data_IF_863435641686
#
_entry.id   IF_863435641686
#
_cell.length_a   1.000
_cell.length_b   1.000
_cell.length_c   1.000
_cell.angle_alpha   90.00
_cell.angle_beta   90.00
_cell.angle_gamma   90.00
#
_symmetry.space_group_name_H-M   'P 1'
#
loop_
_entity.id
_entity.type
_entity.pdbx_description
1 polymer ?
#
# COMPACT_ATOMS: atom_id res chain seq x y z
N UNK A 1 -11.87 -5.96 -24.01
CA UNK A 1 -11.94 -5.07 -23.20
C UNK A 1 -11.36 -5.39 -22.04
N UNK A 2 -10.10 -4.70 -21.10
CA UNK A 2 -9.07 -5.03 -20.47
C UNK A 2 -9.50 -5.74 -18.75
N UNK A 3 -9.47 -7.21 -18.73
CA UNK A 3 -9.54 -7.55 -17.22
C UNK A 3 -7.85 -6.54 -16.73
N UNK A 4 -7.98 -5.87 -15.73
CA UNK A 4 -7.37 -5.73 -14.64
C UNK A 4 -7.45 -6.98 -13.30
N UNK A 5 -6.51 -6.93 -12.70
CA UNK A 5 -6.67 -7.86 -11.75
C UNK A 5 -5.38 -7.76 -10.77
N UNK A 6 -5.87 -7.12 -9.55
CA UNK A 6 -4.40 -7.18 -8.58
C UNK A 6 -3.43 -8.10 -8.97
N UNK A 7 -2.05 -7.21 -9.18
CA UNK A 7 -1.01 -7.76 -8.88
C UNK A 7 -0.37 -8.61 -7.34
N UNK A 8 -0.02 -9.86 -7.94
CA UNK A 8 0.54 -10.67 -6.07
C UNK A 8 1.35 -9.37 -4.79
N UNK A 9 1.64 -8.89 -4.36
CA UNK A 9 2.82 -8.29 -3.87
C UNK A 9 3.88 -9.02 -3.79
N UNK A 10 4.84 -8.37 -4.04
CA UNK A 10 6.11 -8.80 -4.43
C UNK A 10 7.21 -7.76 -4.14
N UNK A 11 7.78 -7.96 -3.73
CA UNK A 11 9.47 -7.48 -3.50
C UNK A 11 9.95 -6.83 -5.50
N UNK A 12 9.14 -7.07 -6.15
CA UNK A 12 9.69 -6.74 -7.59
C UNK A 12 8.89 -5.31 -7.49
N UNK A 13 7.96 -4.66 -6.73
CA UNK A 13 7.70 -3.55 -6.41
C UNK A 13 7.82 -2.29 -5.59
N UNK A 14 9.25 -2.74 -4.95
CA UNK A 14 9.81 -2.11 -4.12
C UNK A 14 9.76 -0.57 -3.80
N UNK A 15 9.50 0.26 -2.84
CA UNK A 15 9.53 1.78 -3.07
C UNK A 15 10.94 2.20 -3.14
N UNK A 16 11.09 3.08 -4.27
CA UNK A 16 12.33 3.87 -4.10
C UNK A 16 12.29 5.52 -3.88
N UNK A 17 11.10 6.11 -4.39
CA UNK A 17 10.49 7.26 -4.09
C UNK A 17 10.54 7.55 -2.54
N UNK A 18 9.60 6.87 -1.77
CA UNK A 18 9.77 6.58 -0.17
C UNK A 18 11.35 6.39 0.31
N UNK A 19 12.14 5.87 -0.27
CA UNK A 19 13.25 5.71 0.68
C UNK A 19 14.14 6.87 -0.08
N UNK A 20 14.18 7.49 -1.11
CA UNK A 20 14.57 9.05 -1.27
C UNK A 20 13.88 10.02 -0.59
N UNK A 21 12.54 10.18 0.07
CA UNK A 21 12.07 11.00 1.10
C UNK A 21 12.75 10.44 2.79
N UNK A 22 13.14 9.63 2.71
CA UNK A 22 14.12 8.82 4.06
C UNK A 22 15.29 9.86 4.25
N UNK A 23 16.12 9.85 3.31
CA UNK A 23 17.25 10.73 3.42
C UNK A 23 17.23 12.39 4.09
N UNK A 24 18.35 13.16 4.68
CA UNK A 24 17.96 14.22 5.14
C UNK A 24 18.43 15.45 3.86
N UNK A 25 17.52 15.55 2.94
CA UNK A 25 18.16 16.07 1.88
C UNK A 25 16.77 16.55 1.36
N UNK A 26 16.89 18.08 0.48
CA UNK A 26 15.15 18.13 -0.38
C UNK A 26 15.14 17.38 -1.59
N UNK A 27 13.93 16.92 -1.53
CA UNK A 27 13.20 16.16 -3.03
C UNK A 27 14.03 17.24 -4.56
N UNK A 28 14.28 18.37 -4.19
CA UNK A 28 15.00 19.10 -5.21
C UNK A 28 16.38 19.40 -5.16
N UNK A 29 16.99 18.43 -4.42
CA UNK A 29 18.77 18.60 -3.84
C UNK A 29 19.30 17.39 -4.62
N UNK A 30 19.78 18.08 -6.28
CA UNK A 30 20.30 16.58 -6.70
C UNK A 30 21.49 16.89 -6.83
N UNK A 31 22.22 17.21 -5.45
CA UNK A 31 23.70 17.19 -5.28
C UNK A 31 24.86 15.67 -5.58
N UNK A 32 25.76 15.33 -5.91
CA UNK A 32 25.91 14.20 -5.64
C UNK A 32 26.16 13.07 -4.23
N UNK A 33 26.57 14.26 -3.30
CA UNK A 33 26.26 13.12 -2.03
C UNK A 33 24.48 13.34 -1.64
N UNK A 34 23.63 14.01 -2.11
CA UNK A 34 22.50 13.98 -1.94
C UNK A 34 21.97 12.53 -2.93
N UNK A 35 22.09 12.71 -4.09
CA UNK A 35 22.21 11.06 -4.98
C UNK A 35 22.73 10.27 -4.41
N UNK A 36 23.64 9.64 -3.76
CA UNK A 36 24.13 8.96 -3.26
C UNK A 36 23.98 8.44 -2.41
N UNK A 37 23.25 8.78 -0.89
CA UNK A 37 22.45 9.07 -0.27
C UNK A 37 21.19 7.99 -0.55
N UNK A 38 20.58 8.43 -1.44
CA UNK A 38 19.56 8.32 -2.34
C UNK A 38 19.58 6.75 -2.83
N UNK A 39 20.53 6.70 -3.90
CA UNK A 39 20.54 5.23 -4.18
C UNK A 39 21.25 4.34 -3.49
N UNK A 40 21.71 4.63 -1.88
CA UNK A 40 21.65 3.68 -0.74
C UNK A 40 20.47 2.91 -0.28
N UNK A 41 19.72 3.93 0.07
CA UNK A 41 18.43 3.76 0.46
C UNK A 41 17.79 3.55 -0.09
N UNK A 42 17.73 3.45 -1.61
CA UNK A 42 16.67 2.78 -2.63
C UNK A 42 17.09 1.66 -2.61
N UNK A 43 18.60 1.05 -2.35
CA UNK A 43 19.56 -0.29 -2.21
C UNK A 43 18.57 -0.93 -0.92
N UNK A 44 18.69 -0.52 0.18
CA UNK A 44 18.33 -0.90 1.07
C UNK A 44 16.42 -1.52 1.05
N UNK A 45 16.09 -0.33 0.23
CA UNK A 45 14.78 -0.51 -0.28
C UNK A 45 14.43 -2.24 -1.18
N UNK A 46 15.03 -1.59 -1.99
CA UNK A 46 15.39 -3.31 -3.15
C UNK A 46 15.27 -4.90 -1.74
N UNK A 47 16.29 -4.84 -1.02
CA UNK A 47 16.65 -5.48 -0.31
C UNK A 47 15.73 -6.18 0.51
N UNK A 48 15.03 -5.17 1.66
CA UNK A 48 13.75 -6.06 2.26
C UNK A 48 12.56 -5.36 1.52
N UNK A 49 12.49 -5.14 0.27
CA UNK A 49 11.42 -5.53 -1.19
C UNK A 49 10.34 -4.39 -0.41
N UNK A 50 10.14 -2.91 0.62
CA UNK A 50 9.41 -2.63 0.96
C UNK A 50 8.06 -2.25 0.11
N UNK A 51 7.01 -2.80 -0.02
CA UNK A 51 6.13 -1.88 -0.96
C UNK A 51 5.06 -1.44 0.10
N UNK A 52 4.70 -0.42 0.01
CA UNK A 52 4.06 0.36 1.01
C UNK A 52 3.62 1.52 -0.32
N UNK A 53 1.99 2.16 0.04
CA UNK A 53 1.69 3.28 -0.84
C UNK A 53 1.18 4.13 0.34
N UNK A 54 1.96 5.75 0.20
CA UNK A 54 1.88 6.72 1.07
C UNK A 54 2.65 7.57 0.49
N UNK A 55 2.39 9.44 1.22
CA UNK A 55 3.16 10.25 0.96
C UNK A 55 3.13 10.17 -0.66
N UNK A 56 2.18 10.28 -1.47
CA UNK A 56 1.79 10.38 -2.71
C UNK A 56 3.49 9.67 -3.74
N UNK A 57 3.87 8.38 -3.24
CA UNK A 57 4.96 8.16 -3.31
C UNK A 57 4.40 7.33 -4.69
N UNK A 58 3.39 6.55 -5.26
CA UNK A 58 2.63 5.23 -6.07
C UNK A 58 3.47 6.04 -7.74
N UNK A 59 2.82 6.87 -8.17
CA UNK A 59 3.30 7.48 -9.31
C UNK A 59 4.94 7.12 -9.47
N UNK A 60 5.95 8.47 -8.52
CA UNK A 60 6.90 8.24 -8.39
C UNK A 60 7.50 7.30 -8.73
N UNK A 61 7.50 6.06 -7.65
CA UNK A 61 7.86 4.95 -7.72
C UNK A 61 7.56 3.59 -8.76
N UNK A 62 6.46 4.14 -9.55
CA UNK A 62 5.91 3.32 -10.86
C UNK A 62 6.21 3.72 -12.15
N UNK A 63 6.58 4.78 -12.44
CA UNK A 63 6.47 5.28 -13.80
C UNK A 63 7.32 5.05 -14.54
N UNK A 64 8.62 4.85 -13.81
CA UNK A 64 9.86 4.37 -15.11
C UNK A 64 9.63 3.00 -14.88
N UNK A 65 9.92 2.23 -13.69
CA UNK A 65 9.54 0.30 -13.36
C UNK A 65 8.84 0.30 -14.23
N UNK A 66 7.63 0.73 -14.22
CA UNK A 66 6.36 -0.21 -15.26
C UNK A 66 6.70 0.23 -16.47
N UNK A 67 6.83 1.08 -16.75
CA UNK A 67 7.53 1.48 -18.27
C UNK A 67 8.50 0.90 -19.26
N UNK A 68 9.56 0.33 -17.56
CA UNK A 68 10.65 -0.42 -17.99
C UNK A 68 10.11 -2.12 -18.50
N UNK A 69 9.20 -2.57 -17.25
CA UNK A 69 8.43 -3.98 -17.28
C UNK A 69 7.48 -4.18 -18.51
N UNK A 70 7.16 -3.10 -19.08
CA UNK A 70 6.51 -2.99 -20.94
C UNK A 70 7.52 -2.96 -21.34
N UNK A 71 8.22 -2.25 -21.82
CA UNK A 71 9.28 -2.69 -22.91
C UNK A 71 10.24 -3.84 -22.73
N UNK A 72 10.45 -4.32 -21.72
CA UNK A 72 11.14 -5.81 -21.72
C UNK A 72 9.98 -6.50 -22.42
N UNK A 73 8.53 -6.88 -21.59
CA UNK A 73 7.50 -7.42 -22.11
C UNK A 73 7.27 -7.48 -23.98
N UNK A 74 7.59 -5.89 -24.41
CA UNK A 74 7.28 -5.77 -25.75
C UNK A 74 8.68 -6.18 -26.36
N UNK A 75 9.87 -6.31 -26.34
CA UNK A 75 10.99 -6.31 -26.42
C UNK A 75 10.85 -8.16 -27.01
N UNK A 76 10.69 -8.77 -25.24
CA UNK A 76 10.49 -10.31 -25.57
C UNK A 76 9.34 -10.62 -26.30
N UNK A 77 8.60 -10.37 -26.69
CA UNK A 77 7.67 -10.44 -27.52
C UNK A 77 7.57 -10.43 -28.68
N UNK A 78 8.18 -9.46 -29.43
CA UNK A 78 8.90 -9.41 -30.73
C UNK A 78 10.16 -10.41 -30.99
N UNK A 79 11.21 -10.39 -29.94
CA UNK A 79 11.87 -11.84 -30.30
C UNK A 79 11.15 -13.34 -30.58
N UNK A 80 10.11 -13.86 -29.62
CA UNK A 80 9.30 -14.76 -29.82
C UNK A 80 8.91 -14.84 -31.35
N UNK A 81 8.18 -13.36 -31.60
CA UNK A 81 7.48 -13.40 -32.80
C UNK A 81 8.58 -13.22 -34.08
N UNK A 82 9.70 -13.15 -33.91
CA UNK A 82 10.63 -13.53 -34.85
C UNK A 82 11.39 -14.37 -34.79
N UNK A 83 11.26 -15.65 -33.93
CA UNK A 83 11.70 -17.20 -33.86
C UNK A 83 10.32 -17.66 -34.97
N UNK A 84 9.27 -17.11 -34.62
CA UNK A 84 8.18 -17.66 -35.39
C UNK A 84 8.07 -17.70 -36.76
N UNK A 85 8.31 -16.69 -37.60
CA UNK A 85 8.03 -15.76 -38.54
C UNK A 85 9.47 -16.04 -39.00
N UNK A 86 10.45 -16.02 -38.37
CA UNK A 86 11.89 -16.17 -39.44
C UNK A 86 12.14 -14.14 -39.64
N UNK A 87 11.52 -13.26 -39.43
CA UNK A 87 11.35 -12.20 -39.52
C UNK A 87 12.53 -11.04 -38.44
N UNK A 88 13.53 -10.68 -38.89
CA UNK A 88 14.25 -10.08 -38.30
C UNK A 88 13.61 -8.85 -36.88
N UNK A 89 13.76 -9.03 -35.88
CA UNK A 89 13.27 -8.35 -33.80
C UNK A 89 13.16 -6.82 -35.33
N UNK A 90 14.00 -6.03 -35.45
CA UNK A 90 14.22 -4.89 -35.92
C UNK A 90 13.48 -4.72 -37.04
N UNK A 91 12.64 -5.14 -37.88
CA UNK A 91 11.74 -5.02 -38.81
C UNK A 91 10.29 -5.50 -38.07
N UNK A 92 9.89 -5.79 -36.83
CA UNK A 92 8.94 -5.79 -36.01
C UNK A 92 8.60 -4.76 -35.16
N UNK A 93 7.50 -4.35 -35.64
CA UNK A 93 6.61 -3.20 -34.66
C UNK A 93 5.67 -4.09 -34.05
N UNK A 94 5.40 -2.88 -33.19
CA UNK A 94 3.69 -3.30 -32.17
C UNK A 94 2.84 -2.69 -32.34
N UNK A 95 1.62 -2.85 -32.20
CA UNK A 95 0.26 -1.85 -32.16
C UNK A 95 -0.78 -3.33 -31.53
N UNK A 96 -1.86 -2.34 -30.85
CA UNK A 96 -3.28 -3.07 -30.48
C UNK A 96 -2.89 -4.12 -29.65
N UNK A 97 -1.81 -5.05 -28.95
CA UNK A 97 -1.94 -5.76 -28.39
C UNK A 97 -1.49 -6.90 -29.52
N UNK A 98 -1.11 -7.43 -30.98
CA UNK A 98 0.26 -7.63 -31.28
C UNK A 98 1.20 -6.99 -31.99
N UNK A 99 2.31 -7.79 -32.34
CA UNK A 99 3.79 -7.39 -33.09
C UNK A 99 3.06 -7.74 -34.86
N UNK A 100 3.25 -6.86 -35.27
CA UNK A 100 3.31 -6.58 -36.59
C UNK A 100 4.53 -6.86 -37.46
N UNK A 101 4.44 -7.83 -38.44
CA UNK A 101 4.91 -7.81 -39.15
C UNK A 101 5.33 -7.25 -40.30
N UNK A 102 6.27 -6.86 -41.44
CA UNK A 102 6.42 -6.44 -42.52
C UNK A 102 5.51 -6.53 -43.66
N UNK A 103 4.76 -7.37 -43.90
CA UNK A 103 4.02 -7.90 -44.65
C UNK A 103 2.96 -7.82 -43.96
N UNK A 104 2.70 -7.00 -43.24
CA UNK A 104 0.97 -6.31 -42.70
C UNK A 104 0.76 -7.50 -41.66
N UNK A 105 0.99 -8.75 -41.56
CA UNK A 105 0.45 -9.69 -40.55
C UNK A 105 0.80 -9.79 -39.42
N UNK A 106 0.20 -9.42 -38.34
CA UNK A 106 -0.33 -9.48 -37.19
C UNK A 106 0.20 -10.52 -36.13
N UNK A 107 0.45 -10.78 -35.13
CA UNK A 107 0.32 -11.57 -34.23
C UNK A 107 0.16 -11.51 -33.10
N UNK A 108 -0.83 -12.01 -32.61
CA UNK A 108 -1.47 -11.33 -30.63
C UNK A 108 -0.84 -12.12 -30.44
N UNK A 109 -0.12 -10.68 -28.95
CA UNK A 109 0.08 -11.29 -27.95
C UNK A 109 -0.27 -12.52 -26.89
N UNK A 110 -1.17 -12.48 -27.37
CA UNK A 110 -1.82 -13.80 -26.26
C UNK A 110 -1.45 -15.23 -27.17
N UNK A 111 -1.40 -14.86 -28.54
CA UNK A 111 -0.61 -16.56 -29.18
C UNK A 111 0.83 -16.34 -28.46
N UNK A 112 1.95 -15.25 -28.53
CA UNK A 112 3.27 -15.61 -28.59
C UNK A 112 3.73 -15.64 -26.81
N UNK A 113 2.67 -15.22 -26.14
CA UNK A 113 2.50 -14.95 -24.50
C UNK A 113 3.68 -16.32 -23.91
N UNK A 114 2.99 -17.40 -24.20
CA UNK A 114 3.52 -18.83 -24.20
C UNK A 114 5.12 -18.90 -24.51
N UNK A 115 5.13 -19.10 -25.48
CA UNK A 115 6.44 -18.55 -26.30
C UNK A 115 7.50 -17.80 -25.25
N UNK A 116 7.14 -16.37 -25.63
CA UNK A 116 7.70 -15.47 -24.96
C UNK A 116 8.06 -15.73 -23.57
N UNK A 117 7.22 -16.23 -22.48
CA UNK A 117 7.41 -16.66 -21.40
C UNK A 117 8.48 -17.68 -20.94
N UNK A 118 8.97 -18.37 -22.28
CA UNK A 118 10.26 -19.27 -21.73
C UNK A 118 11.66 -18.76 -22.88
N UNK A 119 11.46 -17.65 -23.24
CA UNK A 119 12.69 -16.88 -23.48
C UNK A 119 13.31 -16.14 -22.37
N UNK A 120 14.59 -15.94 -22.23
CA UNK A 120 15.54 -14.99 -21.19
C UNK A 120 14.28 -13.70 -21.94
N UNK A 121 14.14 -12.96 -20.43
CA UNK A 121 14.14 -11.87 -20.87
C UNK A 121 14.88 -10.53 -21.55
N UNK A 122 14.51 -9.72 -22.70
CA UNK A 122 15.52 -8.76 -23.06
C UNK A 122 15.55 -7.42 -21.83
N UNK A 123 17.12 -7.78 -22.02
CA UNK A 123 17.80 -6.07 -20.63
C UNK A 123 17.21 -5.61 -21.08
N UNK A 124 18.57 -5.36 -22.47
CA UNK A 124 18.86 -3.87 -22.82
C UNK A 124 17.54 -3.33 -23.88
N UNK A 125 16.30 -2.52 -23.48
CA UNK A 125 15.86 -1.89 -23.36
C UNK A 125 15.54 -0.49 -23.42
N UNK A 126 15.03 0.24 -24.35
CA UNK A 126 14.88 1.54 -24.89
C UNK A 126 13.21 1.69 -24.24
N UNK A 127 13.25 3.04 -23.42
CA UNK A 127 11.71 3.53 -23.19
C UNK A 127 11.45 4.11 -24.36
N UNK A 128 10.06 4.26 -24.72
CA UNK A 128 9.50 5.05 -25.63
C UNK A 128 9.90 6.71 -25.07
N UNK A 129 10.09 7.63 -26.35
CA UNK A 129 10.25 8.74 -26.55
C UNK A 129 8.88 9.39 -26.18
N UNK A 130 8.93 10.32 -25.15
CA UNK A 130 7.36 11.15 -24.44
C UNK A 130 6.49 11.60 -26.10
N UNK A 131 7.05 11.93 -26.94
CA UNK A 131 6.38 12.32 -28.01
C UNK A 131 5.71 10.39 -28.70
N UNK A 132 6.06 9.38 -28.76
CA UNK A 132 5.68 8.22 -28.91
C UNK A 132 4.67 7.68 -28.06
N UNK A 133 4.38 8.81 -26.70
CA UNK A 133 3.31 7.95 -26.00
C UNK A 133 1.91 8.31 -26.02
N UNK A 134 1.47 7.23 -26.36
CA UNK A 134 -0.43 7.15 -26.43
C UNK A 134 -1.41 7.71 -25.18
N UNK A 135 -0.58 7.08 -24.56
CA UNK A 135 -1.62 7.05 -23.41
C UNK A 135 -0.95 8.39 -21.96
N UNK A 136 0.47 8.25 -21.99
CA UNK A 136 0.63 8.81 -21.18
C UNK A 136 0.94 10.37 -21.29
N UNK A 137 0.23 11.27 -20.04
CA UNK A 137 -0.20 12.43 -20.18
C UNK A 137 -1.48 13.06 -20.92
N UNK A 138 -1.96 12.11 -21.34
CA UNK A 138 -3.44 11.92 -21.67
C UNK A 138 -4.96 12.21 -20.72
N UNK A 139 -5.96 12.55 -21.26
CA UNK A 139 -7.17 12.35 -20.40
C UNK A 139 -7.77 10.91 -20.22
N UNK A 140 -7.56 10.18 -19.75
CA UNK A 140 -8.11 8.90 -19.40
C UNK A 140 -9.36 8.46 -18.64
N UNK A 141 -10.06 8.27 -19.03
CA UNK A 141 -11.35 7.32 -18.16
C UNK A 141 -10.60 6.37 -17.30
N UNK A 142 -10.85 6.41 -15.81
CA UNK A 142 -10.38 5.41 -14.97
C UNK A 142 -10.81 4.02 -15.76
N UNK A 143 -10.95 2.70 -15.11
CA UNK A 143 -11.49 1.42 -15.26
C UNK A 143 -12.05 1.11 -14.67
N UNK A 144 -12.43 1.78 -13.56
CA UNK A 144 -13.40 1.50 -12.12
C UNK A 144 -14.60 2.69 -11.95
N UNK A 145 -14.71 3.68 -13.18
CA UNK A 145 -15.26 4.90 -12.75
C UNK A 145 -16.64 4.20 -13.09
N UNK A 146 -17.05 2.83 -13.94
CA UNK A 146 -18.59 2.64 -14.41
C UNK A 146 -18.91 1.73 -12.95
N UNK A 147 -18.22 1.09 -12.62
CA UNK A 147 -18.45 0.02 -11.79
C UNK A 147 -18.86 0.51 -10.10
N UNK A 148 -18.21 1.74 -10.08
CA UNK A 148 -18.33 2.98 -8.80
C UNK A 148 -19.72 3.84 -8.97
N UNK A 149 -19.69 4.20 -9.95
CA UNK A 149 -21.16 5.04 -10.44
C UNK A 149 -22.16 4.26 -10.64
N UNK A 150 -22.39 2.75 -10.56
CA UNK A 150 -23.56 2.42 -11.16
C UNK A 150 -23.49 1.37 -9.76
N UNK A 151 -23.02 0.95 -8.72
CA UNK A 151 -23.04 0.47 -7.61
C UNK A 151 -22.46 -1.05 -7.23
N UNK A 152 -21.68 -1.34 -8.76
CA UNK A 152 -21.29 -2.70 -9.41
C UNK A 152 -19.88 -3.02 -8.64
N UNK A 153 -19.46 -2.28 -8.18
CA UNK A 153 -17.61 -2.38 -7.91
C UNK A 153 -18.29 -2.98 -6.52
N UNK A 154 -17.52 -4.28 -6.05
CA UNK A 154 -17.50 -5.04 -4.84
C UNK A 154 -16.35 -3.99 -4.02
N UNK A 155 -16.45 -3.84 -3.00
CA UNK A 155 -15.36 -3.60 -1.37
C UNK A 155 -15.35 -4.88 -1.08
N UNK A 156 -14.60 -4.86 -0.01
CA UNK A 156 -14.17 -5.41 0.62
C UNK A 156 -14.94 -6.14 1.93
N UNK A 157 -15.71 -4.96 2.24
CA UNK A 157 -16.70 -5.13 3.30
C UNK A 157 -17.82 -5.87 2.61
N UNK A 158 -18.21 -6.19 1.00
CA UNK A 158 -19.19 -6.52 -0.21
C UNK A 158 -19.23 -7.89 -0.18
N UNK A 159 -17.79 -8.64 0.64
CA UNK A 159 -17.28 -9.99 0.11
C UNK A 159 -18.16 -10.96 0.75
N UNK A 160 -18.41 -12.31 -0.18
CA UNK A 160 -18.59 -13.02 0.70
C UNK A 160 -18.06 -14.55 0.41
N UNK A 161 -17.33 -15.34 1.50
CA UNK A 161 -17.00 -16.66 1.13
C UNK A 161 -18.30 -17.69 2.07
N UNK A 162 -18.32 -19.04 1.27
CA UNK A 162 -18.73 -19.81 1.90
C UNK A 162 -18.49 -20.40 3.34
N UNK A 163 -19.56 -20.55 4.05
CA UNK A 163 -18.86 -21.17 5.47
C UNK A 163 -18.87 -19.37 6.16
N UNK A 164 -18.61 -18.36 5.79
CA UNK A 164 -18.07 -17.28 6.34
C UNK A 164 -18.49 -17.03 7.84
N UNK A 165 -18.09 -16.47 8.77
CA UNK A 165 -17.70 -16.47 10.21
C UNK A 165 -17.66 -14.61 10.38
N UNK A 166 -18.48 -13.90 11.23
CA UNK A 166 -17.84 -12.65 11.49
C UNK A 166 -17.87 -12.14 12.34
N UNK A 167 -16.26 -11.31 12.88
CA UNK A 167 -15.96 -11.20 13.90
C UNK A 167 -15.93 -10.06 14.78
N UNK A 168 -16.32 -9.45 15.45
CA UNK A 168 -16.40 -7.97 16.52
C UNK A 168 -15.45 -8.23 17.60
N UNK A 169 -14.56 -7.08 17.49
CA UNK A 169 -13.29 -7.13 18.08
C UNK A 169 -13.79 -5.58 18.91
N UNK A 170 -13.42 -5.89 20.41
CA UNK A 170 -13.98 -4.65 21.59
C UNK A 170 -12.36 -4.74 22.16
N UNK A 171 -11.91 -3.62 21.48
CA UNK A 171 -10.26 -3.22 21.91
C UNK A 171 -10.88 -2.18 23.50
N UNK A 172 -9.61 -2.10 24.30
CA UNK A 172 -9.54 -1.19 25.18
C UNK A 172 -9.76 0.46 24.40
N UNK A 173 -10.71 1.12 24.99
CA UNK A 173 -10.53 2.61 25.00
C UNK A 173 -9.25 3.46 24.78
N UNK A 174 -7.90 2.88 25.70
CA UNK A 174 -7.38 3.23 25.71
C UNK A 174 -6.04 2.63 24.64
N UNK A 175 -5.98 3.50 23.73
CA UNK A 175 -5.08 2.63 22.31
C UNK A 175 -3.64 2.08 22.83
N UNK A 176 -3.69 1.30 22.95
CA UNK A 176 -2.15 0.57 23.38
C UNK A 176 -1.83 0.07 25.19
N UNK A 177 -3.27 0.45 25.35
CA UNK A 177 -3.42 0.13 27.11
C UNK A 177 -3.67 -1.45 26.85
N UNK A 178 -3.84 -2.61 27.62
CA UNK A 178 -3.98 -3.70 27.44
C UNK A 178 -5.08 -3.78 28.47
N UNK A 179 -6.03 -5.04 28.01
CA UNK A 179 -7.13 -5.49 28.84
C UNK A 179 -6.31 -6.61 29.53
N UNK A 180 -7.33 -6.68 30.93
CA UNK A 180 -6.83 -7.06 31.97
C UNK A 180 -7.69 -8.25 32.61
N UNK A 181 -8.54 -8.22 32.75
CA UNK A 181 -9.91 -9.31 32.20
C UNK A 181 -10.72 -8.88 31.79
N UNK A 182 -11.50 -10.15 31.10
CA UNK A 182 -13.05 -9.74 30.90
C UNK A 182 -14.11 -11.06 31.36
N UNK A 183 -15.17 -11.17 31.28
CA UNK A 183 -15.99 -12.08 31.69
C UNK A 183 -17.17 -11.98 30.75
N UNK A 184 -17.14 -13.07 29.70
CA UNK A 184 -18.05 -13.36 28.82
C UNK A 184 -19.03 -14.16 28.92
N UNK A 185 -19.47 -14.76 29.89
CA UNK A 185 -20.71 -15.71 30.47
C UNK A 185 -21.71 -15.55 30.22
N UNK A 186 -22.08 -14.04 29.96
CA UNK A 186 -23.34 -13.64 28.98
C UNK A 186 -23.29 -13.82 27.57
N UNK A 187 -22.43 -13.60 26.94
CA UNK A 187 -21.90 -13.63 25.42
C UNK A 187 -21.85 -14.72 24.86
N UNK A 188 -21.34 -15.85 25.63
CA UNK A 188 -20.92 -17.32 25.22
C UNK A 188 -21.98 -18.10 25.20
N UNK A 189 -23.55 -17.98 25.76
CA UNK A 189 -24.40 -18.11 25.53
C UNK A 189 -25.71 -17.46 24.25
N UNK A 190 -25.26 -16.75 23.91
CA UNK A 190 -25.95 -15.94 22.55
C UNK A 190 -26.16 -16.56 21.29
N UNK A 191 -27.55 -17.13 21.06
CA UNK A 191 -27.81 -16.98 19.65
C UNK A 191 -26.52 -16.91 18.62
N UNK A 192 -25.99 -17.70 18.46
CA UNK A 192 -25.09 -17.71 16.83
C UNK A 192 -23.79 -17.25 17.10
N UNK A 193 -22.97 -17.05 18.59
CA UNK A 193 -21.80 -16.87 19.12
C UNK A 193 -21.08 -18.26 18.60
N UNK A 194 -20.06 -18.68 18.13
CA UNK A 194 -19.41 -19.56 17.79
C UNK A 194 -17.94 -19.69 18.92
N UNK A 195 -17.54 -18.26 18.75
CA UNK A 195 -16.05 -18.24 20.04
C UNK A 195 -15.78 -17.07 20.48
N UNK A 196 -15.59 -16.77 21.35
CA UNK A 196 -15.10 -15.70 21.85
C UNK A 196 -13.50 -16.04 22.45
N UNK A 197 -12.58 -15.13 22.12
CA UNK A 197 -11.11 -15.46 22.35
C UNK A 197 -10.54 -13.95 22.57
N UNK A 198 -9.42 -13.88 23.14
CA UNK A 198 -8.65 -13.11 23.54
C UNK A 198 -7.69 -12.55 22.39
N UNK A 199 -7.75 -11.23 22.18
CA UNK A 199 -6.54 -11.00 21.48
C UNK A 199 -5.63 -8.94 21.85
N UNK A 200 -4.60 -8.92 21.13
CA UNK A 200 -3.91 -7.88 21.92
C UNK A 200 -4.78 -6.78 22.39
N UNK A 201 -4.77 -6.29 23.43
CA UNK A 201 -5.47 -5.34 23.79
C UNK A 201 -6.99 -5.58 24.35
N UNK A 202 -7.54 -6.45 23.82
CA UNK A 202 -9.11 -6.95 23.75
C UNK A 202 -10.05 -7.81 23.87
N UNK A 203 -10.70 -8.30 23.31
CA UNK A 203 -11.54 -9.71 22.69
C UNK A 203 -11.94 -9.45 21.77
N UNK A 204 -12.53 -10.43 21.11
CA UNK A 204 -13.14 -10.98 19.85
C UNK A 204 -14.10 -12.08 19.61
N UNK A 205 -15.12 -11.45 19.66
CA UNK A 205 -16.36 -12.82 19.20
C UNK A 205 -16.63 -13.05 18.15
N UNK A 206 -16.78 -14.26 17.95
CA UNK A 206 -16.82 -14.89 16.39
C UNK A 206 -17.99 -15.48 16.43
N UNK A 207 -19.19 -14.97 15.02
CA UNK A 207 -20.51 -15.64 15.37
C UNK A 207 -21.10 -15.61 13.52
N UNK A 208 -22.07 -16.16 13.54
CA UNK A 208 -22.61 -16.08 12.16
C UNK A 208 -23.15 -15.28 11.26
N UNK A 209 -23.54 -14.47 11.90
CA UNK A 209 -23.37 -12.63 11.45
C UNK A 209 -23.17 -11.55 12.27
N UNK A 210 -22.57 -10.43 11.45
CA UNK A 210 -22.22 -8.99 12.25
C UNK A 210 -23.15 -8.84 13.08
N UNK A 211 -24.25 -8.53 13.07
CA UNK A 211 -25.51 -8.33 14.27
C UNK A 211 -25.32 -8.87 15.75
N UNK A 212 -25.09 -9.98 15.47
CA UNK A 212 -24.74 -11.22 16.29
C UNK A 212 -23.47 -11.05 17.25
N UNK A 213 -22.51 -10.69 16.36
CA UNK A 213 -21.04 -10.69 16.54
C UNK A 213 -20.70 -8.93 17.49
N UNK A 214 -21.57 -8.06 16.86
CA UNK A 214 -21.69 -6.98 17.66
C UNK A 214 -22.24 -7.39 19.53
N UNK A 215 -23.94 -7.56 19.27
CA UNK A 215 -24.62 -7.43 20.44
C UNK A 215 -23.40 -8.46 21.44
N UNK A 216 -22.70 -9.38 20.93
CA UNK A 216 -21.96 -10.54 21.78
C UNK A 216 -21.13 -9.81 22.24
N UNK A 217 -20.48 -9.02 21.62
CA UNK A 217 -19.07 -8.23 22.04
C UNK A 217 -19.59 -7.23 22.96
N UNK A 218 -20.63 -6.38 22.71
CA UNK A 218 -21.13 -5.65 23.88
C UNK A 218 -21.76 -5.87 25.35
N UNK A 219 -21.58 -7.49 24.78
CA UNK A 219 -22.16 -7.75 26.21
C UNK A 219 -21.12 -8.60 27.37
N UNK A 220 -20.35 -8.57 26.65
CA UNK A 220 -18.44 -8.74 27.20
C UNK A 220 -18.40 -7.55 28.65
N UNK A 221 -18.11 -7.68 30.00
CA UNK A 221 -17.67 -7.07 30.61
C UNK A 221 -16.20 -7.04 30.83
N UNK A 222 -15.81 -6.10 30.91
CA UNK A 222 -14.26 -5.69 30.48
C UNK A 222 -13.49 -5.17 31.66
N UNK A 223 -12.35 -5.40 32.35
CA UNK A 223 -11.81 -4.32 33.05
C UNK A 223 -10.58 -3.78 32.32
N UNK A 224 -10.29 -2.44 31.86
CA UNK A 224 -9.55 -2.06 30.86
C UNK A 224 -8.34 -1.52 31.85
N UNK A 225 -7.19 -1.61 31.22
CA UNK A 225 -6.17 -0.97 32.10
C UNK A 225 -6.09 0.72 31.64
N UNK A 226 -5.81 1.62 32.51
CA UNK A 226 -5.24 3.14 32.26
C UNK A 226 -5.08 3.54 31.06
N UNK A 227 -4.97 4.70 30.62
CA UNK A 227 -3.50 5.50 28.82
C UNK A 227 -2.66 5.19 29.84
N UNK A 228 -1.58 5.27 29.36
CA UNK A 228 -0.52 5.45 29.79
C UNK A 228 0.35 6.75 29.29
N UNK A 229 -0.61 7.13 29.00
CA UNK A 229 -0.99 8.93 28.30
C UNK A 229 -2.01 9.83 29.09
N UNK A 230 -1.71 11.05 28.90
CA UNK A 230 -2.94 12.34 29.77
C UNK A 230 -4.15 11.76 28.83
N UNK A 231 -5.32 11.79 29.85
CA UNK A 231 -6.41 11.37 29.39
C UNK A 231 -7.44 12.66 28.56
N UNK A 232 -6.69 13.92 28.60
CA UNK A 232 -7.61 14.97 28.23
C UNK A 232 -6.56 15.41 26.73
N UNK A 233 -6.93 16.30 26.01
CA UNK A 233 -6.33 16.69 25.12
C UNK A 233 -5.80 17.91 25.20
N UNK A 234 -6.17 19.07 26.13
CA UNK A 234 -5.35 19.60 26.56
C UNK A 234 -3.89 18.85 27.12
N UNK A 235 -3.79 18.42 27.98
CA UNK A 235 -2.42 17.92 28.33
C UNK A 235 -1.53 17.01 27.15
N UNK A 236 -2.10 16.65 26.04
CA UNK A 236 -1.33 15.90 24.95
C UNK A 236 -0.62 17.38 24.91
N UNK A 237 -1.55 18.53 24.32
CA UNK A 237 -0.98 19.96 23.86
C UNK A 237 -0.15 20.23 24.45
N UNK A 238 0.10 20.22 25.95
CA UNK A 238 1.57 20.32 26.56
C UNK A 238 2.22 19.70 26.41
N UNK A 239 2.11 18.65 26.64
CA UNK A 239 3.24 17.64 26.24
C UNK A 239 4.02 17.64 24.82
N UNK A 240 3.10 17.97 24.01
CA UNK A 240 3.42 19.00 22.49
C UNK A 240 4.07 20.07 22.75
N UNK A 241 4.07 21.10 23.67
CA UNK A 241 4.82 22.40 23.48
C UNK A 241 5.95 22.06 24.70
N UNK A 242 5.57 21.49 25.61
CA UNK A 242 7.50 21.10 26.42
C UNK A 242 7.91 20.54 25.72
N UNK A 243 7.78 19.76 24.81
CA UNK A 243 9.01 18.94 23.89
C UNK A 243 9.77 20.05 22.82
N UNK A 244 9.30 21.08 22.71
CA UNK A 244 10.45 21.65 21.56
C UNK A 244 11.05 22.95 22.78
N UNK A 245 12.16 21.73 22.94
CA UNK A 245 13.60 21.85 23.66
C UNK A 245 14.60 21.87 22.81
N UNK A 246 15.61 22.18 22.48
CA UNK A 246 16.77 21.73 22.25
C UNK A 246 17.20 20.22 22.08
N UNK A 247 17.14 19.64 23.86
CA UNK A 247 17.66 18.30 23.85
C UNK A 247 16.70 17.30 23.22
N UNK A 248 15.22 17.96 22.77
CA UNK A 248 14.29 16.49 21.68
C UNK A 248 14.43 17.39 20.47
N UNK A 249 15.13 17.93 20.07
CA UNK A 249 15.18 18.03 18.56
C UNK A 249 15.87 17.10 18.04
N UNK A 250 15.06 16.38 17.08
CA UNK A 250 15.10 15.20 16.52
C UNK A 250 16.22 15.16 15.30
N UNK A 251 15.72 16.40 14.14
CA UNK A 251 16.26 16.44 12.84
C UNK A 251 15.79 17.73 12.21
N UNK A 252 17.10 18.72 11.95
CA UNK A 252 16.85 19.74 11.22
C UNK A 252 16.59 19.37 9.97
N UNK A 253 15.80 19.37 9.07
CA UNK A 253 15.58 19.10 7.89
C UNK A 253 16.35 20.15 6.61
N UNK A 254 16.27 21.52 7.20
CA UNK A 254 16.72 22.52 6.29
C UNK A 254 17.53 23.59 7.43
N UNK A 255 18.64 23.68 7.34
CA UNK A 255 19.91 24.56 7.25
C UNK A 255 20.39 25.66 6.36
N UNK A 256 19.88 26.76 5.81
CA UNK A 256 20.68 27.18 4.76
C UNK A 256 21.60 28.67 5.27
N UNK A 257 22.53 28.69 5.06
CA UNK A 257 22.93 30.05 5.23
C UNK A 257 23.11 30.37 7.20
N UNK A 258 22.40 31.79 7.69
CA UNK A 258 23.06 32.27 8.80
C UNK A 258 21.69 33.29 9.01
N UNK A 259 20.38 31.75 9.44
CA UNK A 259 18.91 32.58 9.70
C UNK A 259 18.97 32.96 11.09
N UNK A 260 19.60 33.03 11.71
CA UNK A 260 19.51 33.98 13.02
C UNK A 260 20.23 35.45 13.07
N UNK A 261 21.37 35.29 11.78
CA UNK A 261 22.02 36.65 11.09
C UNK A 261 20.56 37.46 10.53
N UNK A 262 20.22 36.93 9.76
CA UNK A 262 18.84 37.19 9.24
C UNK A 262 17.82 37.90 9.28
N UNK A 263 17.40 36.69 10.38
CA UNK A 263 16.25 37.17 11.58
C UNK A 263 16.53 38.65 11.96
N UNK A 264 15.48 39.77 11.55
CA UNK A 264 15.98 40.89 12.20
C UNK A 264 15.35 40.94 13.05
N UNK A 265 15.50 42.76 14.38
CA UNK A 265 15.23 42.50 15.75
C UNK A 265 13.74 42.25 15.70
N UNK A 266 12.62 42.33 14.75
CA UNK A 266 11.74 42.05 15.19
C UNK A 266 10.90 41.01 14.27
N UNK A 267 11.14 40.07 14.31
CA UNK A 267 10.95 38.66 13.80
C UNK A 267 9.14 38.51 13.74
N UNK A 268 8.50 38.10 12.76
CA UNK A 268 6.81 37.27 12.88
C UNK A 268 7.19 36.46 13.66
N UNK A 269 6.39 36.04 14.50
CA UNK A 269 6.46 35.01 15.14
C UNK A 269 5.18 34.16 15.22
N UNK A 270 4.69 33.60 14.80
CA UNK A 270 3.56 32.68 15.07
C UNK A 270 3.04 31.24 15.18
N UNK A 271 2.83 30.97 16.71
CA UNK A 271 2.33 29.29 16.65
C UNK A 271 0.91 28.98 15.86
N UNK A 272 1.22 27.54 15.20
CA UNK A 272 0.14 26.94 14.51
C UNK A 272 -0.07 25.38 15.17
N UNK A 273 -1.37 25.63 15.13
CA UNK A 273 -1.72 24.05 15.38
C UNK A 273 -2.52 23.13 14.76
N UNK A 274 -2.32 21.73 14.24
CA UNK A 274 -3.65 21.14 13.47
C UNK A 274 -3.78 20.37 14.69
N UNK A 275 -5.42 19.98 14.69
CA UNK A 275 -6.16 18.94 15.56
C UNK A 275 -5.89 17.54 15.37
N UNK A 276 -6.05 16.73 15.80
CA UNK A 276 -5.88 15.32 15.25
C UNK A 276 -6.95 15.43 14.40
N UNK A 277 -6.89 14.05 13.70
CA UNK A 277 -7.69 14.39 12.34
C UNK A 277 -7.95 12.75 12.45
N UNK A 278 -9.28 12.61 11.98
CA UNK A 278 -9.61 10.79 12.40
C UNK A 278 -9.65 11.18 10.44
N UNK A 279 -9.43 9.90 9.93
CA UNK A 279 -9.64 9.64 8.53
C UNK A 279 -11.00 9.33 7.85
N UNK A 280 -11.83 9.14 8.84
CA UNK A 280 -13.21 8.49 9.12
C UNK A 280 -13.65 8.21 7.11
N UNK A 281 -13.16 7.07 6.97
CA UNK A 281 -13.36 6.69 5.95
C UNK A 281 -14.82 5.72 5.84
N UNK A 282 -15.74 6.17 4.57
CA UNK A 282 -17.04 5.95 4.55
C UNK A 282 -16.96 4.08 4.75
N UNK A 283 -16.39 3.62 3.82
CA UNK A 283 -15.69 2.13 4.51
C UNK A 283 -15.18 1.92 5.23
N UNK A 284 -15.60 0.98 6.71
CA UNK A 284 -14.82 0.83 7.78
C UNK A 284 -14.31 -0.22 7.27
N UNK A 285 -12.81 -0.18 7.98
CA UNK A 285 -11.69 -1.17 8.31
C UNK A 285 -11.93 -2.16 8.19
N UNK A 286 -11.81 -3.44 7.32
CA UNK A 286 -12.67 -4.44 7.24
C UNK A 286 -11.26 -5.66 6.81
N UNK A 287 -11.25 -6.92 7.17
CA UNK A 287 -10.18 -7.89 6.45
C UNK A 287 -11.61 -8.76 6.52
N UNK A 288 -11.08 -9.74 5.72
CA UNK A 288 -11.38 -11.34 5.31
C UNK A 288 -10.03 -12.13 5.53
N UNK A 289 -10.12 -12.98 5.95
CA UNK A 289 -8.91 -14.32 6.10
C UNK A 289 -9.79 -15.41 5.78
N UNK A 290 -9.14 -16.19 5.07
CA UNK A 290 -9.51 -17.30 4.45
C UNK A 290 -8.71 -18.65 4.60
N UNK A 291 -8.37 -19.45 5.22
CA UNK A 291 -7.03 -20.10 6.08
C UNK A 291 -7.23 -21.40 5.17
N UNK A 292 -6.32 -22.29 4.70
CA UNK A 292 -6.56 -23.03 3.68
C UNK A 292 -5.36 -23.91 3.95
N UNK A 293 -5.34 -25.48 3.52
CA UNK A 293 -4.27 -26.39 3.97
C UNK A 293 -3.19 -25.42 3.28
N UNK A 294 -2.22 -24.98 3.41
CA UNK A 294 -0.94 -24.50 3.05
C UNK A 294 -1.21 -23.07 2.20
N UNK A 295 -1.97 -22.98 2.27
CA UNK A 295 -2.24 -21.24 2.07
C UNK A 295 -3.61 -19.96 2.81
N UNK A 296 -2.92 -19.41 3.04
CA UNK A 296 -3.73 -18.04 3.68
C UNK A 296 -4.25 -16.99 2.61
N UNK A 297 -5.43 -16.51 2.51
CA UNK A 297 -5.49 -15.66 1.58
C UNK A 297 -6.28 -14.36 2.64
N UNK A 298 -5.92 -12.75 2.26
CA UNK A 298 -6.08 -11.87 2.99
C UNK A 298 -6.41 -11.00 1.86
N UNK A 299 -7.94 -10.71 1.91
CA UNK A 299 -8.88 -9.40 1.49
C UNK A 299 -8.63 -8.34 2.64
N UNK A 300 -7.68 -7.14 2.09
CA UNK A 300 -7.82 -6.26 3.62
C UNK A 300 -7.45 -4.87 2.58
N UNK A 301 -8.24 -3.79 3.09
CA UNK A 301 -7.77 -2.57 2.65
C UNK A 301 -6.13 -1.88 3.13
N UNK A 302 -5.58 -2.71 2.87
CA UNK A 302 -3.88 -2.11 3.20
C UNK A 302 -3.08 -1.39 2.22
N UNK A 303 -2.45 -0.52 2.63
CA UNK A 303 -1.58 0.09 1.54
C UNK A 303 -0.17 -0.77 2.15
N UNK A 304 0.27 -1.80 2.97
CA UNK A 304 1.28 -2.77 3.17
C UNK A 304 0.96 -3.80 2.96
N UNK A 305 0.97 -4.10 1.70
CA UNK A 305 0.23 -5.63 1.78
C UNK A 305 1.81 -6.65 2.13
N UNK A 306 2.84 -6.33 1.57
CA UNK A 306 3.88 -7.55 2.27
C UNK A 306 3.98 -7.68 3.18
N UNK A 307 4.04 -6.37 4.52
CA UNK A 307 3.75 -6.21 5.83
C UNK A 307 2.46 -6.74 5.91
N UNK A 308 1.68 -6.99 6.17
CA UNK A 308 0.36 -7.85 6.00
C UNK A 308 0.86 -9.16 5.76
N UNK A 309 1.38 -9.36 4.77
CA UNK A 309 1.80 -10.96 4.51
C UNK A 309 2.87 -11.79 5.24
N UNK A 310 3.94 -10.91 5.82
CA UNK A 310 4.68 -11.09 6.96
C UNK A 310 4.49 -11.39 7.91
N UNK A 311 3.51 -10.80 8.50
CA UNK A 311 2.65 -10.98 10.03
C UNK A 311 1.99 -11.82 10.21
N UNK A 312 0.80 -12.22 9.12
CA UNK A 312 0.18 -13.48 8.85
C UNK A 312 1.16 -14.59 8.87
N UNK A 313 1.86 -14.87 7.91
CA UNK A 313 3.53 -15.71 7.86
C UNK A 313 4.12 -16.03 9.26
N UNK A 314 4.19 -15.17 10.04
CA UNK A 314 4.53 -15.01 11.42
C UNK A 314 3.83 -16.07 12.12
N UNK A 315 2.20 -15.73 12.15
CA UNK A 315 1.03 -16.89 12.87
C UNK A 315 1.11 -18.40 12.51
N UNK A 316 1.00 -18.55 11.17
CA UNK A 316 1.19 -19.40 10.66
C UNK A 316 1.99 -20.49 10.86
#
# INVERSE_FOLDING_TARGET
QCTVSPGVPAAAYYNTALGNDAVPFRSTDHSWIAETARDAAGAVMKLVGMQATGGSSTVPDSFDKLRRAGAVARETLKAAAAQQSGVPVAQLKTAGGAVLLPDGKQIPYTQLAAAAAKLDPVQDVTLRDPSQWRLLGKPMQRLDIVAKSTGTLRYGIDQKLEGMLHAAVRLNPHNGAPLRSFDAKAAEGMRGVKKIVPVTGGVAVVADNTWRAFRAAEAIRCDWAPAGYPAEQAAHWQAVADSFTEQRLDKLWRNDGDVEAALGQQPLQAEYRAPYLAHAPLEPLSAIVKVSQGRVDVWAASQFPRVAQQKVAAIC
#
